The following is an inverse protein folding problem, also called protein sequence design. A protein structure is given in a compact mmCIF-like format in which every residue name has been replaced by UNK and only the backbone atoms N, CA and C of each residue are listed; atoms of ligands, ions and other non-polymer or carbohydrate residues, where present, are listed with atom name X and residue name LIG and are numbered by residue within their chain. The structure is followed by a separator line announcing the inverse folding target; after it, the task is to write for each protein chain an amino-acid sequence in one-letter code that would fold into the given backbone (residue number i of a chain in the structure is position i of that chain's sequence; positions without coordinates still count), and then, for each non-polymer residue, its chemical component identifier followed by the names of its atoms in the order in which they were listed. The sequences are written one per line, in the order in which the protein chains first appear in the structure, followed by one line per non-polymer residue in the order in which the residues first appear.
data_IF_587162931744
#
_entry.id   IF_587162931744
#
_cell.length_a   1.000
_cell.length_b   1.000
_cell.length_c   1.000
_cell.angle_alpha   90.00
_cell.angle_beta   90.00
_cell.angle_gamma   90.00
#
_symmetry.space_group_name_H-M   'P 1'
#
loop_
_entity.id
_entity.type
_entity.pdbx_description
1 polymer ?
#
# COMPACT_ATOMS: atom_id res chain seq x y z
N UNK A 1 -14.02 -11.58 15.83
CA UNK A 1 -12.91 -10.58 15.98
C UNK A 1 -12.95 -9.28 14.35
N UNK A 2 -12.68 -8.35 14.69
CA UNK A 2 -13.30 -7.32 13.43
C UNK A 2 -12.41 -6.20 13.34
N UNK A 3 -11.66 -5.92 12.17
CA UNK A 3 -10.60 -5.16 12.25
C UNK A 3 -11.33 -3.47 12.46
N UNK A 4 -10.66 -2.83 13.09
CA UNK A 4 -11.01 -1.10 13.28
C UNK A 4 -10.26 -0.40 11.94
N UNK A 5 -11.18 0.44 11.16
CA UNK A 5 -10.40 1.18 10.29
C UNK A 5 -10.93 2.89 10.43
N UNK A 6 -10.18 3.39 10.24
CA UNK A 6 -10.15 4.94 10.39
C UNK A 6 -11.56 5.42 11.90
N UNK A 7 -10.63 4.37 13.21
CA UNK A 7 -11.88 4.34 14.31
C UNK A 7 -12.81 4.39 14.43
N UNK A 8 -13.55 3.24 13.33
CA UNK A 8 -14.82 2.68 13.09
C UNK A 8 -14.45 1.03 13.14
N UNK A 9 -15.20 0.20 13.39
CA UNK A 9 -15.48 -1.08 13.18
C UNK A 9 -16.62 -1.81 13.00
N UNK A 10 -17.21 -3.02 11.70
CA UNK A 10 -17.93 -3.73 11.48
C UNK A 10 -18.42 -4.57 12.66
N UNK A 11 -19.57 -4.27 13.02
CA UNK A 11 -20.27 -4.85 13.83
C UNK A 11 -21.09 -5.93 13.07
N UNK A 12 -20.87 -7.29 13.19
CA UNK A 12 -21.49 -8.77 12.34
C UNK A 12 -23.01 -9.24 13.05
N UNK A 13 -23.09 -8.62 14.28
CA UNK A 13 -24.31 -8.44 14.82
C UNK A 13 -25.33 -7.51 14.35
N UNK A 14 -24.88 -6.22 14.12
CA UNK A 14 -25.67 -5.42 13.51
C UNK A 14 -25.69 -5.12 12.34
N UNK A 15 -24.34 -5.19 11.44
CA UNK A 15 -24.31 -4.94 10.24
C UNK A 15 -24.15 -3.65 9.99
N UNK A 16 -23.56 -2.86 11.24
CA UNK A 16 -23.33 -1.36 10.99
C UNK A 16 -21.59 -1.03 11.14
N UNK A 17 -21.66 -0.02 10.58
CA UNK A 17 -20.24 0.65 11.08
C UNK A 17 -20.27 1.41 12.64
N UNK A 18 -19.61 1.18 13.40
CA UNK A 18 -19.40 1.84 15.07
C UNK A 18 -17.93 2.17 14.91
N UNK A 19 -18.37 3.59 16.30
CA UNK A 19 -17.24 4.11 16.26
C UNK A 19 -16.47 3.44 17.75
N UNK A 20 -15.32 3.06 17.89
CA UNK A 20 -14.34 2.31 18.43
C UNK A 20 -14.06 3.24 20.14
N UNK A 21 -14.70 4.09 20.04
CA UNK A 21 -14.72 4.98 21.33
C UNK A 21 -15.08 4.37 22.76
N UNK A 22 -14.04 4.45 23.45
CA UNK A 22 -13.91 4.04 25.07
C UNK A 22 -13.85 2.04 25.10
N UNK A 23 -12.83 1.60 24.68
CA UNK A 23 -12.08 0.75 25.90
C UNK A 23 -11.92 -0.87 25.44
N UNK A 24 -11.65 -0.92 24.00
CA UNK A 24 -11.40 -2.34 23.12
C UNK A 24 -9.77 -2.10 22.59
N UNK A 25 -9.30 -3.09 22.94
CA UNK A 25 -8.31 -3.16 22.44
C UNK A 25 -7.50 -3.18 21.41
N UNK A 26 -7.33 -1.67 20.54
CA UNK A 26 -7.18 -1.40 18.55
C UNK A 26 -6.23 -2.42 18.64
N UNK A 27 -6.48 -3.01 17.71
CA UNK A 27 -4.94 -3.81 16.88
C UNK A 27 -5.01 -2.98 16.34
N UNK A 28 -3.19 -2.68 15.82
CA UNK A 28 -2.54 -1.90 14.53
C UNK A 28 -3.41 -2.65 13.68
N UNK A 29 -3.22 -1.02 12.72
CA UNK A 29 -3.63 -1.19 10.80
C UNK A 29 -3.70 -2.66 10.49
N UNK A 30 -4.42 -3.46 10.20
CA UNK A 30 -4.18 -4.46 9.20
C UNK A 30 -2.80 -4.36 8.07
N UNK A 31 -2.13 -4.71 8.07
CA UNK A 31 -1.04 -5.32 7.07
C UNK A 31 -1.26 -5.08 5.73
N UNK A 32 -1.03 -3.66 5.27
CA UNK A 32 -1.42 -3.61 3.94
C UNK A 32 -0.55 -4.47 2.85
N UNK A 33 -0.67 -4.96 2.06
CA UNK A 33 -0.26 -5.63 1.05
C UNK A 33 0.17 -4.40 0.25
N UNK A 34 1.81 -4.37 -0.50
CA UNK A 34 2.06 -3.65 -1.45
C UNK A 34 3.14 -4.42 -2.17
N UNK A 35 2.39 -4.22 -4.11
CA UNK A 35 2.96 -4.76 -5.00
C UNK A 35 2.84 -3.87 -6.13
N UNK A 36 4.78 -3.98 -6.34
CA UNK A 36 5.41 -2.74 -7.54
C UNK A 36 5.90 -3.83 -8.15
N UNK A 37 5.55 -3.65 -9.44
CA UNK A 37 6.36 -3.89 -10.55
C UNK A 37 6.20 -3.02 -12.20
N UNK A 38 7.18 -3.14 -12.99
CA UNK A 38 7.59 -2.33 -13.95
C UNK A 38 7.37 -3.09 -14.90
N UNK A 39 6.74 -2.50 -16.33
CA UNK A 39 6.28 -3.64 -17.10
C UNK A 39 7.33 -3.71 -18.52
N UNK A 40 8.16 -2.65 -18.01
CA UNK A 40 9.26 -3.20 -19.33
C UNK A 40 10.32 -3.64 -18.84
N UNK A 41 11.09 -4.49 -18.44
CA UNK A 41 12.13 -5.18 -17.93
C UNK A 41 10.90 -7.16 -17.08
N UNK A 42 11.78 -8.00 -17.47
CA UNK A 42 10.49 -9.37 -17.77
C UNK A 42 10.10 -9.60 -16.21
N UNK A 43 8.84 -10.10 -16.08
CA UNK A 43 8.07 -9.64 -15.48
C UNK A 43 8.88 -10.51 -13.95
N UNK A 44 9.37 -11.36 -13.77
CA UNK A 44 10.26 -11.95 -12.88
C UNK A 44 11.12 -11.32 -12.17
N UNK A 45 11.69 -10.40 -13.11
CA UNK A 45 13.15 -9.52 -12.18
C UNK A 45 12.40 -8.23 -10.93
N UNK A 46 11.44 -7.59 -11.94
CA UNK A 46 11.12 -6.65 -11.23
C UNK A 46 9.59 -7.17 -11.12
N UNK A 47 9.74 -6.86 -10.23
CA UNK A 47 8.57 -7.56 -9.03
C UNK A 47 9.06 -7.33 -7.65
N UNK A 48 8.61 -6.61 -6.71
CA UNK A 48 8.45 -5.62 -5.21
C UNK A 48 7.52 -6.30 -4.51
N UNK A 49 7.60 -6.38 -3.48
CA UNK A 49 6.30 -7.19 -2.58
C UNK A 49 6.97 -6.45 -0.57
N UNK A 50 5.86 -5.77 -0.40
CA UNK A 50 5.88 -5.60 0.75
C UNK A 50 4.57 -5.79 1.92
N UNK A 51 4.84 -5.77 2.85
CA UNK A 51 3.43 -5.42 3.38
C UNK A 51 3.96 -4.44 4.95
N UNK A 52 3.20 -3.27 4.82
CA UNK A 52 3.44 -2.22 5.89
C UNK A 52 2.16 -2.19 7.42
N UNK A 53 2.41 -2.01 8.09
CA UNK A 53 1.05 -1.58 8.95
C UNK A 53 0.98 -0.30 9.31
N UNK A 54 0.44 0.61 8.18
CA UNK A 54 0.38 2.04 8.18
C UNK A 54 -0.98 2.11 7.44
N UNK A 55 -1.82 3.05 7.73
CA UNK A 55 -3.06 3.81 7.00
C UNK A 55 -2.80 3.39 5.28
N UNK A 56 -3.94 3.57 4.68
CA UNK A 56 -4.05 2.69 3.09
C UNK A 56 -3.77 4.16 2.40
N UNK A 57 -4.13 5.06 2.77
CA UNK A 57 -4.34 6.44 2.36
C UNK A 57 -2.86 7.42 2.52
N UNK A 58 -2.01 7.17 3.83
CA UNK A 58 -1.15 7.71 3.98
C UNK A 58 0.09 6.63 3.29
N UNK A 59 0.44 5.64 2.98
CA UNK A 59 0.69 4.31 2.00
C UNK A 59 1.00 4.87 1.07
N UNK A 60 -0.59 5.09 -0.04
CA UNK A 60 -0.83 5.71 -1.13
C UNK A 60 -0.08 7.44 -1.57
N UNK A 61 -0.22 8.06 -0.83
CA UNK A 61 0.17 9.31 -0.60
C UNK A 61 1.63 9.12 -0.79
N UNK A 62 2.12 8.58 0.00
CA UNK A 62 3.80 8.63 0.07
C UNK A 62 4.35 7.44 -1.45
N UNK A 63 3.79 6.04 -1.95
CA UNK A 63 4.08 5.78 -3.16
C UNK A 63 3.84 7.24 -4.18
N UNK A 64 2.86 8.24 -4.48
CA UNK A 64 2.95 8.75 -5.43
C UNK A 64 3.11 9.69 -5.01
N UNK A 65 4.33 10.73 -3.92
CA UNK A 65 4.94 11.33 -3.61
C UNK A 65 6.26 10.93 -4.09
N UNK A 66 7.04 9.26 -4.40
CA UNK A 66 7.78 8.83 -4.93
C UNK A 66 7.96 9.12 -6.05
N UNK A 67 6.67 8.91 -6.84
CA UNK A 67 6.62 8.69 -7.92
C UNK A 67 6.86 9.99 -8.77
N UNK A 68 6.25 10.90 -7.94
CA UNK A 68 5.95 12.62 -8.42
C UNK A 68 7.94 12.80 -8.33
N UNK A 69 8.89 12.14 -7.57
CA UNK A 69 10.09 13.02 -6.87
C UNK A 69 11.01 12.14 -8.00
N UNK A 70 10.75 11.07 -8.47
CA UNK A 70 11.21 10.74 -9.48
C UNK A 70 10.82 10.89 -10.85
N UNK A 71 10.05 11.52 -10.90
CA UNK A 71 8.95 11.56 -12.36
C UNK A 71 9.07 10.50 -13.27
N UNK A 72 8.63 9.56 -12.33
CA UNK A 72 8.14 8.26 -13.03
C UNK A 72 6.92 8.00 -14.16
N UNK A 73 6.59 7.56 -14.56
CA UNK A 73 5.89 7.20 -15.41
C UNK A 73 4.73 5.45 -14.73
N UNK A 74 3.29 5.51 -14.18
CA UNK A 74 2.58 4.71 -13.59
C UNK A 74 1.63 4.71 -14.93
N UNK A 75 1.90 3.12 -14.96
CA UNK A 75 1.07 2.33 -16.06
C UNK A 75 -0.42 2.59 -15.43
N UNK A 76 -0.32 1.90 -14.27
CA UNK A 76 -1.89 1.46 -13.04
C UNK A 76 -1.00 1.53 -11.58
N UNK A 77 -2.61 2.08 -11.33
CA UNK A 77 -2.00 2.50 -9.46
C UNK A 77 -3.54 1.94 -9.29
N UNK A 78 -3.79 0.23 -8.61
CA UNK A 78 -4.80 -0.35 -8.15
C UNK A 78 -5.02 -0.33 -6.26
N UNK A 79 -6.03 0.13 -5.76
CA UNK A 79 -6.01 0.57 -4.21
C UNK A 79 -7.40 -0.45 -3.98
N UNK A 80 -6.85 -1.70 -3.14
CA UNK A 80 -8.48 -2.17 -3.11
C UNK A 80 -8.19 -2.39 -1.40
N UNK A 81 -9.55 -3.30 -0.52
CA UNK A 81 -9.25 -3.31 1.02
C UNK A 81 -8.25 -4.29 1.01
N UNK A 82 -6.90 -3.53 1.67
CA UNK A 82 -5.53 -3.69 2.56
C UNK A 82 -4.72 -4.33 1.19
N UNK A 83 -5.16 -3.81 0.06
CA UNK A 83 -3.94 -3.98 -0.98
C UNK A 83 -3.46 -3.02 -2.11
N UNK A 84 -2.09 -2.58 -2.59
CA UNK A 84 -1.99 -1.67 -2.97
C UNK A 84 -0.81 -1.95 -4.12
N UNK A 85 -1.57 -1.94 -5.51
CA UNK A 85 -0.62 -2.43 -6.62
C UNK A 85 -0.35 -1.02 -7.51
N UNK A 86 1.05 -1.20 -6.99
CA UNK A 86 1.44 -0.23 -8.82
C UNK A 86 1.85 -0.89 -9.73
N UNK A 87 2.24 -0.38 -10.70
CA UNK A 87 2.87 -0.98 -11.93
C UNK A 87 3.29 0.08 -12.77
N UNK A 88 4.67 0.34 -12.78
CA UNK A 88 5.38 1.34 -13.37
C UNK A 88 5.83 0.86 -15.08
N UNK A 89 5.79 2.08 -16.05
CA UNK A 89 6.47 2.35 -17.04
C UNK A 89 7.09 2.76 -17.52
N UNK A 90 8.58 2.73 -16.67
CA UNK A 90 9.55 3.59 -16.68
C UNK A 90 10.73 2.37 -17.59
N UNK A 91 11.43 2.38 -18.33
CA UNK A 91 13.06 1.56 -18.42
C UNK A 91 13.89 1.98 -16.85
N UNK A 92 13.70 1.08 -16.65
CA UNK A 92 14.72 1.02 -15.12
C UNK A 92 15.39 -0.17 -15.26
N UNK A 93 16.65 -0.21 -14.39
CA UNK A 93 17.21 -1.39 -14.26
C UNK A 93 16.60 -2.05 -13.25
N UNK A 94 16.92 -3.48 -13.32
CA UNK A 94 16.89 -4.32 -11.69
C UNK A 94 17.44 -3.39 -10.09
N UNK A 95 18.39 -2.90 -10.25
CA UNK A 95 18.69 -2.30 -8.88
C UNK A 95 18.29 -1.01 -9.20
N UNK A 96 18.00 -0.48 -10.01
CA UNK A 96 17.15 0.76 -10.15
C UNK A 96 15.61 0.40 -9.57
N UNK A 97 15.09 -0.38 -10.18
CA UNK A 97 13.65 -0.70 -9.77
C UNK A 97 13.34 -1.04 -8.00
N UNK A 98 14.52 -1.82 -7.51
CA UNK A 98 14.45 -2.61 -6.17
C UNK A 98 14.82 -0.67 -5.47
N UNK A 99 15.69 -0.20 -5.70
CA UNK A 99 15.65 1.23 -4.53
C UNK A 99 14.31 2.02 -4.22
N UNK A 100 13.64 2.45 -5.93
CA UNK A 100 12.67 3.00 -5.94
C UNK A 100 11.62 2.28 -5.34
N UNK A 101 11.47 0.92 -5.51
CA UNK A 101 10.59 -0.37 -4.76
C UNK A 101 10.45 -0.05 -3.36
N UNK A 102 12.14 0.02 -2.80
CA UNK A 102 12.28 -0.20 -1.45
C UNK A 102 11.99 1.77 -0.88
N UNK A 103 12.08 2.21 -1.17
CA UNK A 103 11.57 3.95 -1.18
C UNK A 103 10.26 4.00 -1.06
N UNK A 104 9.78 3.59 -1.90
CA UNK A 104 7.85 3.31 -2.00
C UNK A 104 7.44 2.83 -0.41
N UNK A 105 7.86 1.80 -0.48
CA UNK A 105 7.61 1.03 1.01
C UNK A 105 7.66 1.43 2.32
N UNK A 106 9.02 2.31 2.30
CA UNK A 106 9.66 2.88 3.54
C UNK A 106 8.86 4.04 4.42
N UNK A 107 7.73 4.81 3.61
CA UNK A 107 6.98 5.77 4.24
C UNK A 107 6.64 5.73 5.22
N UNK A 108 7.03 6.55 5.99
CA UNK A 108 6.47 6.34 7.51
C UNK A 108 5.09 7.15 7.18
#
# INVERSE_FOLDING_TARGET
MTPVIDGQYYDRATGELRNSNNHEVHMAPPAVGIVIRNVHENALECTFRAARRSPMDALLCHILRVVTKHKLTLDSVVAKTYTICVVLADELTVGGFYKIAQEMVSGE
#
